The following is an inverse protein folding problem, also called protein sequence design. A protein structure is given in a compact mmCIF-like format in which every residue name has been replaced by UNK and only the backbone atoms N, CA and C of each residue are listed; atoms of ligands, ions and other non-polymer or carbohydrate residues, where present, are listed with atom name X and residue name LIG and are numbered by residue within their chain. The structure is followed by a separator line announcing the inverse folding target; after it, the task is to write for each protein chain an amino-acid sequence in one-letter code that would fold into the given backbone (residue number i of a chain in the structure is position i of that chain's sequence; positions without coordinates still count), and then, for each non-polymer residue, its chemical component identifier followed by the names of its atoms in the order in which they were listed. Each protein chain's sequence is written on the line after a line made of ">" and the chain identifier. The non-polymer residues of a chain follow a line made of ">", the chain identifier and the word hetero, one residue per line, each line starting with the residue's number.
data_IF_517424277827
#
_entry.id   IF_517424277827
#
_cell.length_a   1.000
_cell.length_b   1.000
_cell.length_c   1.000
_cell.angle_alpha   90.00
_cell.angle_beta   90.00
_cell.angle_gamma   90.00
#
_symmetry.space_group_name_H-M   'P 1'
#
loop_
_entity.id
_entity.type
_entity.pdbx_description
1 polymer ?
#
# COMPACT_ATOMS: atom_id res chain seq x y z
N UNK A 1 32.54 10.20 -21.80
CA UNK A 1 31.57 10.13 -20.55
C UNK A 1 29.92 9.94 -21.41
N UNK A 2 29.70 8.71 -22.04
CA UNK A 2 28.08 8.52 -21.87
C UNK A 2 27.45 7.82 -21.10
N UNK A 3 26.00 9.01 -21.16
CA UNK A 3 25.16 8.59 -19.93
C UNK A 3 24.15 7.45 -20.58
N UNK A 4 24.05 6.40 -19.87
CA UNK A 4 23.19 5.15 -20.58
C UNK A 4 21.57 5.74 -19.76
N UNK A 5 20.94 6.79 -20.93
CA UNK A 5 19.14 6.60 -20.50
C UNK A 5 19.29 5.13 -21.14
N UNK A 6 17.56 4.99 -20.32
CA UNK A 6 16.76 4.09 -20.71
C UNK A 6 16.31 4.05 -22.08
N UNK A 7 16.72 2.78 -22.95
CA UNK A 7 16.41 3.26 -24.13
C UNK A 7 14.82 2.61 -24.56
N UNK A 8 13.85 3.54 -24.70
CA UNK A 8 12.60 3.23 -24.89
C UNK A 8 11.92 2.22 -26.33
N UNK A 9 13.30 2.23 -27.49
CA UNK A 9 13.18 1.86 -28.61
C UNK A 9 12.50 0.20 -28.95
N UNK A 10 12.04 -0.47 -27.81
CA UNK A 10 11.16 -1.30 -28.05
C UNK A 10 9.20 -1.52 -27.70
N UNK A 11 8.74 -0.11 -28.03
CA UNK A 11 7.51 0.43 -28.41
C UNK A 11 6.70 0.22 -29.21
N UNK A 12 7.71 -0.30 -30.61
CA UNK A 12 6.79 0.08 -31.66
C UNK A 12 6.64 -1.30 -32.00
N UNK A 13 7.00 -2.60 -32.36
CA UNK A 13 6.93 -3.69 -32.77
C UNK A 13 6.04 -4.61 -32.08
N UNK A 14 5.11 -4.23 -31.20
CA UNK A 14 4.33 -5.36 -30.52
C UNK A 14 2.32 -4.90 -30.32
N UNK A 15 2.24 -4.48 -31.72
CA UNK A 15 0.91 -3.97 -31.47
C UNK A 15 0.53 -4.94 -32.76
N UNK A 16 -0.89 -5.85 -32.60
CA UNK A 16 -1.32 -6.65 -33.45
C UNK A 16 -2.24 -5.73 -34.01
N UNK A 17 -2.37 -6.41 -35.06
CA UNK A 17 -3.06 -6.05 -36.37
C UNK A 17 -4.65 -6.17 -35.91
N UNK A 18 -5.51 -5.46 -35.34
CA UNK A 18 -7.35 -5.87 -35.06
C UNK A 18 -7.58 -6.19 -36.94
N UNK A 19 -7.96 -6.82 -37.29
CA UNK A 19 -8.58 -6.84 -38.29
C UNK A 19 -10.45 -7.17 -37.71
N UNK A 20 -11.42 -6.32 -38.37
CA UNK A 20 -12.38 -6.41 -37.85
C UNK A 20 -13.37 -7.74 -38.12
N UNK A 21 -13.65 -8.24 -36.68
CA UNK A 21 -14.88 -9.57 -36.92
C UNK A 21 -15.55 -9.53 -37.48
N UNK A 22 -16.15 -9.83 -38.50
CA UNK A 22 -17.63 -9.72 -38.90
C UNK A 22 -18.69 -10.62 -37.93
N UNK A 23 -19.51 -9.72 -37.39
CA UNK A 23 -21.42 -10.33 -37.06
C UNK A 23 -21.24 -11.86 -37.41
N UNK A 24 -21.08 -13.19 -36.21
CA UNK A 24 -21.82 -14.23 -37.22
C UNK A 24 -22.67 -14.26 -35.44
N UNK A 25 -23.79 -14.52 -35.68
CA UNK A 25 -25.29 -14.61 -34.31
C UNK A 25 -24.93 -16.11 -33.77
N UNK A 26 -24.63 -16.70 -32.58
CA UNK A 26 -24.31 -17.82 -32.13
C UNK A 26 -25.95 -17.96 -30.99
N UNK A 27 -27.17 -18.14 -31.48
CA UNK A 27 -28.05 -18.27 -30.32
C UNK A 27 -27.52 -19.66 -29.60
N UNK A 28 -28.02 -19.05 -28.15
CA UNK A 28 -27.73 -20.27 -27.35
C UNK A 28 -29.06 -20.71 -26.67
N UNK A 29 -29.67 -21.66 -26.98
CA UNK A 29 -31.07 -21.94 -26.34
C UNK A 29 -30.49 -22.46 -24.67
N UNK A 30 -31.63 -22.00 -24.52
CA UNK A 30 -31.87 -21.93 -22.67
C UNK A 30 -32.77 -23.27 -22.33
N UNK A 31 -32.12 -23.85 -21.11
CA UNK A 31 -32.50 -24.92 -20.53
C UNK A 31 -32.42 -24.77 -18.97
N UNK A 32 -33.54 -25.37 -18.57
CA UNK A 32 -33.54 -24.45 -17.19
C UNK A 32 -32.68 -25.91 -15.99
N UNK A 33 -32.39 -25.16 -15.74
CA UNK A 33 -31.38 -25.71 -14.59
C UNK A 33 -31.76 -25.31 -13.09
N UNK A 34 -32.53 -25.16 -12.37
CA UNK A 34 -32.59 -24.62 -10.65
C UNK A 34 -31.84 -25.26 -10.10
N UNK A 35 -30.71 -23.97 -9.62
CA UNK A 35 -30.04 -24.16 -8.53
C UNK A 35 -30.57 -23.06 -7.37
N UNK A 36 -31.63 -23.40 -6.60
CA UNK A 36 -31.83 -22.40 -5.52
C UNK A 36 -30.63 -21.63 -4.54
N UNK A 37 -30.18 -20.38 -5.12
CA UNK A 37 -29.83 -19.78 -3.59
C UNK A 37 -30.33 -18.97 -2.54
N UNK A 38 -29.74 -20.44 -1.59
CA UNK A 38 -30.67 -19.54 -0.04
C UNK A 38 -29.62 -18.07 0.31
N UNK A 39 -30.86 -17.17 0.84
CA UNK A 39 -30.53 -16.38 1.49
C UNK A 39 -30.69 -16.52 3.27
N UNK A 40 -29.57 -16.64 4.14
CA UNK A 40 -29.18 -16.69 5.04
C UNK A 40 -29.87 -15.59 5.84
N UNK A 41 -31.30 -15.90 6.89
CA UNK A 41 -31.97 -14.42 7.52
C UNK A 41 -31.53 -14.20 8.80
N UNK A 42 -30.89 -13.37 9.31
CA UNK A 42 -30.83 -13.18 10.45
C UNK A 42 -31.76 -14.14 11.82
N UNK A 43 -31.28 -14.97 13.05
CA UNK A 43 -32.26 -15.59 13.64
C UNK A 43 -32.73 -13.92 14.41
N UNK A 44 -34.31 -13.70 14.76
CA UNK A 44 -34.91 -13.26 15.82
C UNK A 44 -34.87 -14.40 16.72
N UNK A 45 -33.54 -14.15 18.21
CA UNK A 45 -34.43 -15.00 19.51
C UNK A 45 -35.22 -13.98 20.06
N UNK A 46 -36.71 -14.89 20.14
CA UNK A 46 -37.92 -14.18 20.73
C UNK A 46 -37.33 -15.11 22.29
N UNK A 47 -37.53 -14.09 23.43
CA UNK A 47 -37.90 -14.28 24.62
C UNK A 47 -39.10 -13.74 25.36
N UNK A 48 -39.81 -14.59 25.83
CA UNK A 48 -40.99 -14.16 26.32
C UNK A 48 -41.00 -13.58 27.64
N UNK A 49 -42.02 -12.78 27.82
CA UNK A 49 -42.14 -12.23 28.58
C UNK A 49 -42.84 -12.98 29.72
N UNK A 50 -42.31 -12.88 30.97
CA UNK A 50 -43.11 -13.48 32.30
C UNK A 50 -43.06 -12.55 33.12
N UNK A 51 -44.10 -11.75 33.52
CA UNK A 51 -44.31 -10.69 34.33
C UNK A 51 -44.39 -11.38 36.06
N UNK A 52 -43.90 -10.79 37.24
CA UNK A 52 -43.73 -10.97 38.48
C UNK A 52 -44.17 -9.74 38.95
N UNK A 53 -45.29 -9.46 39.57
CA UNK A 53 -45.61 -7.99 40.36
C UNK A 53 -45.47 -8.74 42.23
N UNK A 54 -44.63 -8.58 42.91
CA UNK A 54 -44.52 -8.67 44.12
C UNK A 54 -43.65 -8.34 44.63
N UNK A 55 -44.68 -6.84 45.68
CA UNK A 55 -44.45 -6.51 47.05
C UNK A 55 -43.58 -5.13 47.00
N UNK A 56 -43.67 -4.21 47.44
CA UNK A 56 -42.83 -3.10 47.74
C UNK A 56 -41.99 -3.44 49.29
N UNK A 57 -41.04 -2.37 49.98
CA UNK A 57 -41.42 -1.53 50.56
C UNK A 57 -40.65 -0.04 49.64
N UNK A 58 -40.90 0.84 50.11
CA UNK A 58 -40.45 2.08 49.89
C UNK A 58 -38.86 2.81 50.64
N UNK A 59 -38.14 2.50 49.93
CA UNK A 59 -36.66 3.89 50.38
C UNK A 59 -36.06 4.84 49.09
N UNK A 60 -36.09 5.96 49.57
CA UNK A 60 -35.33 6.60 48.39
C UNK A 60 -34.01 6.60 49.42
N UNK A 61 -32.39 6.63 48.64
CA UNK A 61 -31.34 6.65 48.98
C UNK A 61 -30.36 6.12 49.02
N UNK A 62 -29.65 6.54 48.16
CA UNK A 62 -27.99 5.73 48.05
C UNK A 62 -27.42 4.72 48.25
N UNK A 63 -26.88 3.73 46.81
CA UNK A 63 -25.39 3.76 47.55
C UNK A 63 -24.92 2.48 46.03
N UNK A 64 -23.86 2.84 45.76
CA UNK A 64 -22.83 2.60 44.64
C UNK A 64 -23.31 1.11 43.64
N UNK A 65 -23.65 1.51 42.71
CA UNK A 65 -23.57 0.55 41.22
C UNK A 65 -21.93 0.34 41.34
N UNK A 66 -21.60 -0.99 42.04
CA UNK A 66 -20.29 -1.70 41.04
C UNK A 66 -21.10 -2.83 40.44
N UNK A 67 -20.52 -2.22 39.22
CA UNK A 67 -20.72 -3.45 38.11
C UNK A 67 -19.96 -3.42 37.03
N UNK A 68 -19.63 -4.44 37.42
CA UNK A 68 -18.04 -4.88 36.14
C UNK A 68 -17.67 -4.64 35.48
N UNK A 69 -16.04 -4.39 35.89
CA UNK A 69 -14.63 -4.30 35.37
C UNK A 69 -14.88 -5.31 34.45
N UNK A 70 -14.92 -5.33 33.48
CA UNK A 70 -14.31 -5.96 32.23
C UNK A 70 -14.10 -4.44 30.53
N UNK A 71 -13.36 -3.92 31.28
CA UNK A 71 -12.87 -3.04 30.20
C UNK A 71 -11.32 -2.65 30.59
N UNK A 72 -10.63 -3.58 29.11
CA UNK A 72 -9.31 -2.65 29.07
C UNK A 72 -9.06 -1.59 28.72
N UNK A 73 -9.60 -0.66 29.22
CA UNK A 73 -9.73 1.18 28.70
C UNK A 73 -9.65 1.32 30.00
N UNK A 74 -8.76 1.67 30.93
CA UNK A 74 -9.04 2.00 32.17
C UNK A 74 -7.40 2.39 33.04
N UNK A 75 -6.58 2.40 32.18
CA UNK A 75 -5.35 2.13 32.49
C UNK A 75 -4.56 3.81 31.54
N UNK A 76 -5.10 4.83 31.12
CA UNK A 76 -4.21 6.08 31.20
C UNK A 76 -4.53 7.17 31.45
N UNK A 77 -5.54 7.70 32.45
CA UNK A 77 -5.95 8.74 32.85
C UNK A 77 -5.60 9.18 33.97
N UNK A 78 -3.90 9.13 33.99
CA UNK A 78 -3.30 10.02 35.48
C UNK A 78 -3.70 11.37 34.45
N UNK A 79 -4.16 12.06 35.84
CA UNK A 79 -4.12 13.46 35.51
C UNK A 79 -2.95 13.93 34.97
N UNK A 80 -3.40 15.19 33.70
CA UNK A 80 -2.35 16.56 33.59
C UNK A 80 -3.10 17.29 32.75
N UNK A 81 -3.29 18.46 33.33
CA UNK A 81 -3.81 19.91 32.27
C UNK A 81 -3.86 19.65 31.03
N UNK A 82 -4.88 19.02 30.35
CA UNK A 82 -5.20 19.00 28.96
C UNK A 82 -3.89 18.87 27.69
N UNK A 83 -2.62 17.98 28.42
CA UNK A 83 -1.36 17.94 27.88
C UNK A 83 -1.26 16.32 27.61
N UNK A 84 -1.49 16.22 26.24
CA UNK A 84 -1.26 14.73 25.51
C UNK A 84 0.18 14.18 25.52
N UNK A 85 0.79 14.06 26.55
CA UNK A 85 2.27 13.35 26.79
C UNK A 85 2.12 12.31 26.09
N UNK A 86 2.97 12.41 24.39
CA UNK A 86 3.25 11.38 23.64
C UNK A 86 4.55 10.85 24.18
N UNK A 87 4.48 9.75 24.86
CA UNK A 87 6.03 9.06 24.75
C UNK A 87 6.39 8.92 23.50
N UNK A 88 7.85 8.95 23.43
CA UNK A 88 8.55 8.80 22.23
C UNK A 88 8.80 7.27 21.64
N UNK A 89 8.22 6.68 20.76
CA UNK A 89 8.02 5.43 19.88
C UNK A 89 9.45 5.09 19.66
N UNK A 90 9.93 4.11 19.88
CA UNK A 90 11.14 3.47 20.23
C UNK A 90 11.16 3.00 18.97
N UNK A 91 12.19 2.49 18.29
CA UNK A 91 12.22 1.55 16.89
C UNK A 91 11.85 1.69 15.75
N UNK A 92 11.17 2.97 15.34
CA UNK A 92 10.72 3.53 14.09
C UNK A 92 11.29 3.58 12.81
N UNK A 93 11.50 2.73 11.92
CA UNK A 93 12.04 2.62 10.83
C UNK A 93 11.44 2.83 9.37
N UNK A 94 10.13 3.10 9.46
CA UNK A 94 9.20 3.86 8.47
C UNK A 94 9.04 5.34 8.53
N UNK A 95 9.39 5.92 7.59
CA UNK A 95 9.29 7.90 7.54
C UNK A 95 8.08 7.46 6.79
N UNK A 96 7.06 8.69 7.87
CA UNK A 96 5.51 8.80 7.75
C UNK A 96 5.81 9.85 6.45
N UNK A 97 6.37 11.03 6.07
CA UNK A 97 6.44 11.78 5.23
C UNK A 97 5.39 12.76 4.92
N UNK A 98 4.54 12.76 6.36
CA UNK A 98 3.38 13.98 6.66
C UNK A 98 2.41 13.74 5.45
N UNK A 99 2.71 12.35 5.66
CA UNK A 99 0.56 11.51 4.92
C UNK A 99 0.46 10.43 5.33
N UNK A 100 -0.57 9.93 5.42
CA UNK A 100 -1.44 8.71 5.87
C UNK A 100 -0.63 7.87 5.12
N UNK A 101 -1.08 6.55 5.84
CA UNK A 101 -0.43 5.40 5.25
C UNK A 101 -0.82 5.08 3.40
N UNK A 102 -2.25 5.43 3.30
CA UNK A 102 -2.26 5.23 1.88
C UNK A 102 -2.11 6.00 0.55
N UNK A 103 -2.16 7.09 1.35
CA UNK A 103 -1.22 8.11 0.17
C UNK A 103 0.00 8.29 0.11
N UNK A 104 0.88 7.61 1.05
CA UNK A 104 2.34 7.27 1.46
C UNK A 104 2.57 6.71 0.60
N UNK A 105 1.67 5.16 0.59
CA UNK A 105 2.11 4.04 -0.30
C UNK A 105 2.04 4.51 -2.26
N UNK A 106 1.26 5.37 -2.06
CA UNK A 106 0.81 5.68 -3.83
C UNK A 106 1.74 6.57 -4.15
N UNK A 107 2.25 7.63 -3.16
CA UNK A 107 3.77 8.38 -3.67
C UNK A 107 4.87 7.25 -3.75
N UNK A 108 5.16 6.15 -2.95
CA UNK A 108 5.77 5.37 -3.03
C UNK A 108 6.01 4.45 -4.23
N UNK A 109 4.79 4.36 -4.34
CA UNK A 109 5.08 3.48 -5.89
C UNK A 109 5.33 4.58 -7.21
N UNK A 110 4.39 6.00 -7.37
CA UNK A 110 4.68 6.57 -8.17
C UNK A 110 5.94 6.89 -8.28
N UNK A 111 6.73 7.40 -6.84
CA UNK A 111 8.67 7.72 -7.23
C UNK A 111 8.99 6.24 -7.95
N UNK A 112 8.38 5.56 -7.11
CA UNK A 112 9.33 3.90 -7.92
C UNK A 112 9.04 3.59 -9.00
N UNK A 113 8.16 4.10 -9.47
CA UNK A 113 7.86 3.64 -11.26
C UNK A 113 8.53 4.76 -11.94
N UNK A 114 8.84 6.22 -11.17
CA UNK A 114 9.27 7.17 -12.12
C UNK A 114 10.69 6.61 -12.35
N UNK A 115 11.39 6.70 -10.92
CA UNK A 115 12.68 6.10 -10.92
C UNK A 115 12.98 4.95 -12.05
N UNK A 116 12.70 4.00 -12.02
CA UNK A 116 12.92 3.02 -12.92
C UNK A 116 12.54 3.19 -14.48
N UNK A 117 11.65 4.36 -14.59
CA UNK A 117 11.29 4.72 -15.84
C UNK A 117 12.77 5.94 -16.55
N UNK A 118 12.64 6.55 -15.82
CA UNK A 118 13.88 7.89 -16.38
C UNK A 118 15.26 7.29 -15.50
N UNK A 119 15.54 6.61 -14.58
CA UNK A 119 16.80 6.09 -14.23
C UNK A 119 17.12 7.27 -13.45
N UNK A 120 16.88 8.45 -13.06
CA UNK A 120 17.42 9.45 -12.37
C UNK A 120 16.00 10.54 -12.03
N UNK A 121 15.74 10.59 -10.97
CA UNK A 121 14.81 11.51 -10.31
C UNK A 121 15.29 12.94 -9.60
N UNK A 122 14.90 14.06 -9.51
CA UNK A 122 15.13 14.80 -8.94
C UNK A 122 13.66 14.86 -7.26
N UNK A 123 14.03 14.71 -6.15
CA UNK A 123 13.01 14.82 -5.32
C UNK A 123 13.88 15.41 -4.00
N UNK A 124 12.72 15.89 -2.72
CA UNK A 124 13.33 15.91 -1.80
C UNK A 124 13.83 14.69 -1.09
N UNK A 125 15.11 14.82 -0.34
CA UNK A 125 16.08 14.12 0.83
C UNK A 125 14.95 13.25 1.68
N UNK A 126 14.21 13.60 2.07
CA UNK A 126 13.48 12.51 3.09
C UNK A 126 12.50 11.57 2.12
N UNK A 127 12.01 11.97 0.79
CA UNK A 127 11.30 10.97 -0.08
C UNK A 127 12.85 9.85 -0.60
N UNK A 128 13.59 10.74 -1.14
CA UNK A 128 14.95 9.88 -1.89
C UNK A 128 14.99 9.06 -1.32
N UNK A 129 15.68 8.83 0.44
CA UNK A 129 16.06 7.86 1.28
C UNK A 129 14.35 6.71 1.25
N UNK A 130 13.52 7.18 1.58
CA UNK A 130 12.12 6.71 1.59
C UNK A 130 12.17 5.34 0.27
N UNK A 131 11.78 5.90 -0.82
CA UNK A 131 11.79 5.30 -2.09
C UNK A 131 13.40 4.42 -2.23
N UNK A 132 14.48 4.01 -1.90
CA UNK A 132 15.50 3.27 -1.62
C UNK A 132 15.36 2.29 -1.39
N UNK A 133 14.15 2.07 0.00
CA UNK A 133 14.06 0.54 0.02
C UNK A 133 13.25 -0.10 -1.13
N UNK A 134 12.51 0.47 -1.47
CA UNK A 134 11.08 -0.02 -2.24
C UNK A 134 11.72 -0.27 -3.64
N UNK A 135 12.90 0.93 -4.58
CA UNK A 135 13.60 0.14 -5.66
C UNK A 135 14.31 -1.35 -5.40
N UNK A 136 15.08 -0.92 -4.30
CA UNK A 136 16.41 -2.40 -4.47
C UNK A 136 15.30 -3.40 -3.84
N UNK A 137 13.88 -3.28 -2.94
CA UNK A 137 13.59 -4.69 -3.28
C UNK A 137 13.08 -5.23 -4.50
N UNK A 138 12.32 -4.11 -5.79
CA UNK A 138 12.02 -4.26 -6.94
C UNK A 138 12.86 -4.81 -8.01
N UNK A 139 14.64 -4.10 -7.63
CA UNK A 139 15.40 -4.65 -8.62
C UNK A 139 15.94 -6.22 -7.64
N UNK A 140 16.22 -6.10 -6.58
CA UNK A 140 16.00 -8.10 -6.11
C UNK A 140 15.07 -8.69 -6.93
N UNK A 141 13.53 -8.48 -6.69
CA UNK A 141 12.83 -9.30 -7.45
C UNK A 141 13.00 -9.87 -9.04
N UNK A 142 13.73 -8.88 -9.10
CA UNK A 142 13.61 -8.76 -11.07
C UNK A 142 14.95 -9.62 -11.49
N UNK A 143 15.90 -9.30 -10.11
CA UNK A 143 17.33 -10.35 -10.27
C UNK A 143 17.14 -12.17 -10.21
N UNK A 144 15.52 -12.37 -9.32
CA UNK A 144 14.98 -13.79 -9.47
C UNK A 144 14.86 -14.10 -10.59
N UNK A 145 14.22 -13.39 -11.79
CA UNK A 145 12.95 -13.63 -12.81
C UNK A 145 12.35 -14.60 -12.76
N UNK A 146 11.67 -14.81 -11.27
CA UNK A 146 10.45 -16.23 -11.06
C UNK A 146 9.33 -15.43 -11.53
N UNK A 147 7.94 -16.14 -12.04
CA UNK A 147 6.81 -15.39 -12.43
C UNK A 147 6.24 -15.39 -11.19
N UNK A 148 6.46 -15.50 -9.92
CA UNK A 148 5.78 -15.02 -8.06
C UNK A 148 6.25 -13.96 -8.31
N UNK A 149 7.70 -13.29 -8.13
CA UNK A 149 8.21 -12.48 -7.84
C UNK A 149 7.64 -11.27 -9.33
N UNK A 150 7.76 -11.60 -10.26
CA UNK A 150 6.86 -10.89 -11.61
C UNK A 150 5.42 -10.32 -11.51
N UNK A 151 4.66 -11.21 -10.71
CA UNK A 151 3.29 -11.03 -10.47
C UNK A 151 3.53 -9.85 -9.16
N UNK A 152 4.20 -10.13 -8.08
CA UNK A 152 3.87 -8.79 -6.93
C UNK A 152 4.79 -7.84 -7.20
N UNK A 153 5.58 -7.52 -8.10
CA UNK A 153 6.39 -6.44 -9.10
C UNK A 153 4.89 -5.34 -9.34
N UNK A 154 4.12 -6.06 -10.48
CA UNK A 154 3.31 -5.85 -11.17
C UNK A 154 2.12 -5.13 -10.23
N UNK A 155 1.98 -5.71 -8.74
CA UNK A 155 0.99 -5.80 -7.46
C UNK A 155 1.88 -3.99 -6.93
N UNK A 156 3.29 -3.96 -7.39
CA UNK A 156 3.24 -2.85 -7.08
C UNK A 156 3.78 -1.64 -8.15
N UNK A 157 4.51 -1.55 -9.49
CA UNK A 157 4.48 -0.80 -10.10
C UNK A 157 3.23 -0.95 -10.86
N UNK A 158 3.06 0.77 -11.20
CA UNK A 158 1.71 1.42 -12.39
C UNK A 158 1.97 0.69 -13.92
N UNK A 159 3.20 0.68 -14.11
CA UNK A 159 3.17 0.71 -15.55
C UNK A 159 3.60 -0.87 -15.74
N UNK A 160 3.28 -1.57 -16.65
CA UNK A 160 3.09 -3.03 -16.98
C UNK A 160 4.62 -3.18 -18.08
N UNK A 161 4.88 -2.10 -18.52
CA UNK A 161 5.84 -1.71 -19.71
C UNK A 161 7.36 -1.65 -18.97
N UNK A 162 7.40 -1.09 -17.54
CA UNK A 162 8.34 -1.08 -16.82
C UNK A 162 8.86 -2.06 -16.56
N UNK A 163 7.66 -3.52 -15.50
CA UNK A 163 7.91 -4.29 -14.92
C UNK A 163 8.89 -5.27 -15.87
N UNK A 164 8.47 -5.60 -17.09
CA UNK A 164 8.96 -5.96 -17.73
C UNK A 164 10.03 -5.79 -18.76
N UNK A 165 10.48 -4.58 -19.11
CA UNK A 165 11.73 -3.88 -19.20
C UNK A 165 12.97 -4.30 -18.04
N UNK A 166 12.27 -4.03 -16.93
CA UNK A 166 13.27 -4.25 -15.52
C UNK A 166 13.32 -5.66 -15.51
N UNK A 167 12.57 -6.90 -15.44
CA UNK A 167 12.72 -8.13 -15.67
C UNK A 167 13.95 -8.55 -17.05
N UNK A 168 14.01 -7.66 -17.79
CA UNK A 168 14.89 -8.35 -18.40
C UNK A 168 16.11 -7.22 -18.67
N UNK A 169 16.16 -6.23 -18.35
CA UNK A 169 17.26 -5.14 -18.12
C UNK A 169 18.27 -5.58 -17.16
N UNK A 170 17.45 -5.85 -15.73
CA UNK A 170 18.37 -5.63 -14.31
C UNK A 170 19.28 -7.15 -14.44
N UNK A 171 19.27 -8.46 -14.37
CA UNK A 171 20.10 -9.62 -14.49
C UNK A 171 21.62 -9.36 -15.02
N UNK A 172 21.32 -8.54 -16.42
CA UNK A 172 22.11 -8.08 -17.22
C UNK A 172 23.22 -7.25 -16.65
N UNK A 173 22.98 -5.93 -16.05
CA UNK A 173 23.23 -4.57 -15.05
C UNK A 173 23.53 -4.80 -14.18
N UNK A 174 22.96 -5.69 -13.06
CA UNK A 174 23.38 -6.05 -11.53
C UNK A 174 23.64 -7.23 -10.90
N UNK A 175 23.58 -8.12 -12.23
CA UNK A 175 23.90 -10.15 -11.87
C UNK A 175 24.43 -9.81 -10.64
N UNK A 176 25.94 -9.50 -10.58
CA UNK A 176 27.26 -9.25 -9.87
C UNK A 176 27.21 -8.52 -8.68
N UNK A 177 25.92 -7.27 -8.57
CA UNK A 177 25.82 -7.05 -7.30
C UNK A 177 25.14 -7.31 -6.14
N UNK A 178 25.72 -7.31 -5.20
CA UNK A 178 24.94 -8.01 -3.64
C UNK A 178 24.16 -6.55 -3.04
N UNK A 179 23.15 -5.70 -3.71
CA UNK A 179 22.63 -4.36 -3.23
C UNK A 179 23.06 -3.28 -3.53
N UNK A 180 22.69 -2.26 -2.97
CA UNK A 180 22.31 -0.49 -2.60
C UNK A 180 22.66 -0.24 -4.71
N UNK A 181 21.71 -0.48 -5.37
CA UNK A 181 21.51 -0.28 -6.64
C UNK A 181 21.06 1.09 -6.59
N UNK A 182 20.94 2.02 -5.51
CA UNK A 182 20.47 3.42 -5.86
C UNK A 182 21.37 4.31 -4.90
N UNK A 183 21.80 5.24 -5.94
CA UNK A 183 22.54 6.19 -5.31
C UNK A 183 21.99 7.90 -5.18
N UNK A 184 22.12 8.47 -3.73
CA UNK A 184 21.71 9.74 -3.36
C UNK A 184 22.53 11.12 -3.15
N UNK A 185 22.20 11.86 -4.58
CA UNK A 185 23.61 12.80 -4.23
C UNK A 185 22.65 13.92 -3.86
N UNK A 186 22.84 14.61 -2.66
CA UNK A 186 22.17 16.00 -2.17
C UNK A 186 22.36 17.17 -3.16
N UNK A 187 21.32 18.04 -3.26
CA UNK A 187 21.95 19.43 -3.95
C UNK A 187 21.01 20.50 -2.87
N UNK A 188 21.77 21.40 -3.25
CA UNK A 188 20.45 22.62 -2.87
C UNK A 188 19.60 23.26 -2.24
N UNK A 189 18.98 23.24 -1.18
CA UNK A 189 17.69 23.48 -0.97
C UNK A 189 16.70 24.15 -2.06
N UNK A 190 15.67 24.13 -1.84
CA UNK A 190 14.67 24.70 -3.08
C UNK A 190 14.26 26.11 -2.12
N UNK A 191 14.22 27.15 -3.31
CA UNK A 191 13.96 28.34 -3.00
C UNK A 191 12.34 27.94 -2.41
N UNK A 192 12.26 29.16 -1.72
CA UNK A 192 11.12 29.31 -0.98
C UNK A 192 10.80 28.71 0.27
N UNK A 193 10.61 27.34 0.33
CA UNK A 193 10.77 26.57 1.46
C UNK A 193 11.54 25.80 2.12
N UNK A 194 13.01 25.89 1.26
CA UNK A 194 13.85 25.54 1.80
C UNK A 194 14.27 24.01 2.20
N UNK A 195 13.09 23.57 1.38
CA UNK A 195 13.19 21.82 1.23
C UNK A 195 14.15 21.30 1.21
N UNK A 196 14.71 20.35 2.03
CA UNK A 196 16.71 19.81 1.10
C UNK A 196 16.00 18.83 0.06
N UNK A 197 16.76 19.03 -1.00
CA UNK A 197 16.47 18.74 -2.35
C UNK A 197 18.17 17.62 -2.55
N UNK A 198 17.27 16.65 -3.60
CA UNK A 198 18.35 15.47 -3.76
C UNK A 198 18.15 14.95 -5.13
N UNK A 199 19.18 14.34 -5.67
CA UNK A 199 18.90 13.23 -6.73
C UNK A 199 18.60 12.20 -6.43
N UNK A 200 18.57 10.71 -6.78
CA UNK A 200 18.11 9.87 -6.46
C UNK A 200 18.53 9.18 -8.25
N UNK A 201 19.49 8.17 -8.39
CA UNK A 201 19.56 8.11 -9.43
C UNK A 201 19.73 6.22 -9.12
N UNK A 202 19.77 5.30 -10.29
CA UNK A 202 20.50 3.86 -10.61
C UNK A 202 21.65 4.28 -10.75
N UNK A 203 22.70 3.31 -10.10
CA UNK A 203 24.39 2.90 -10.34
C UNK A 203 24.36 2.20 -11.18
#
# INVERSE_FOLDING_TARGET
>A
MACATWSMSCLKSALPSIKPISNSSLRFSCGPNSSRLRICKPKSSSRLLQSFVGLAPLHPLLSLCSQDSTSFEHSFTVIDNGGRVFAMRHGRKVPKLNRPPDQRRALLRGLTTQLLKHGRIKTTKARARAVRKYVDKMITMAKDGSLHKRRQALGFIYEKQIVHALFAEVPERYGERNGGYTRIIRTLPRRGDNAPMAYIELV
#
